data_IF_406024082518
#
_entry.id   IF_406024082518
#
_cell.length_a   1.000
_cell.length_b   1.000
_cell.length_c   1.000
_cell.angle_alpha   90.00
_cell.angle_beta   90.00
_cell.angle_gamma   90.00
#
_symmetry.space_group_name_H-M   'P 1'
#
loop_
_entity.id
_entity.type
_entity.pdbx_description
1 polymer ?
#
# COMPACT_ATOMS: atom_id res chain seq x y z
N UNK A 1 -25.92 108.07 18.33
CA UNK A 1 -26.67 106.94 17.75
C UNK A 1 -27.61 106.54 19.20
N UNK A 2 -28.48 106.77 19.48
CA UNK A 2 -28.98 106.65 20.44
C UNK A 2 -28.89 104.73 20.52
N UNK A 3 -28.90 104.06 21.21
CA UNK A 3 -29.31 102.47 22.08
C UNK A 3 -30.32 102.48 21.77
N UNK A 4 -31.51 102.07 20.91
CA UNK A 4 -32.62 101.62 21.21
C UNK A 4 -32.82 99.98 21.41
N UNK A 5 -34.16 100.08 21.87
CA UNK A 5 -34.31 98.51 22.76
C UNK A 5 -34.46 97.34 21.24
N UNK A 6 -34.67 98.07 19.95
CA UNK A 6 -34.91 96.76 19.01
C UNK A 6 -33.10 96.40 19.27
N UNK A 7 -32.51 97.21 18.73
CA UNK A 7 -30.59 96.59 18.81
C UNK A 7 -29.97 95.38 20.17
N UNK A 8 -30.80 95.67 20.96
CA UNK A 8 -30.96 94.77 22.15
C UNK A 8 -31.47 93.33 22.05
N UNK A 9 -33.15 93.56 21.65
CA UNK A 9 -33.44 92.46 21.19
C UNK A 9 -33.23 91.75 20.17
N UNK A 10 -32.52 92.36 19.00
CA UNK A 10 -31.61 91.52 17.88
C UNK A 10 -30.28 90.83 18.24
N UNK A 11 -29.97 91.62 19.06
CA UNK A 11 -28.56 90.97 19.71
C UNK A 11 -28.64 90.18 20.70
N UNK A 12 -29.82 89.68 21.68
CA UNK A 12 -30.66 88.56 21.51
C UNK A 12 -31.21 87.61 20.98
N UNK A 13 -31.96 87.61 20.44
CA UNK A 13 -32.18 87.31 19.01
C UNK A 13 -30.90 86.30 17.81
N UNK A 14 -30.41 87.15 17.72
CA UNK A 14 -29.02 86.27 17.36
C UNK A 14 -28.29 85.18 18.07
N UNK A 15 -28.01 85.55 19.48
CA UNK A 15 -27.48 85.04 20.36
C UNK A 15 -28.41 83.58 20.53
N UNK A 16 -29.58 83.76 20.57
CA UNK A 16 -30.90 82.35 20.59
C UNK A 16 -30.05 81.92 19.15
N UNK A 17 -30.55 82.05 18.26
CA UNK A 17 -30.14 81.70 17.14
C UNK A 17 -28.67 80.77 16.77
N UNK A 18 -27.44 81.43 17.64
CA UNK A 18 -26.11 80.55 17.69
C UNK A 18 -26.51 79.60 18.65
N UNK A 19 -27.08 79.62 19.63
CA UNK A 19 -27.26 78.17 20.61
C UNK A 19 -28.50 77.51 19.97
N UNK A 20 -28.98 77.99 19.46
CA UNK A 20 -30.32 76.48 18.26
C UNK A 20 -29.21 75.85 17.45
N UNK A 21 -28.30 77.27 16.77
CA UNK A 21 -27.88 76.64 15.64
C UNK A 21 -26.51 75.33 15.94
N UNK A 22 -25.89 76.13 17.01
CA UNK A 22 -24.42 75.22 17.61
C UNK A 22 -25.19 73.59 18.05
N UNK A 23 -26.35 73.76 18.88
CA UNK A 23 -26.98 72.35 19.53
C UNK A 23 -27.81 71.86 18.73
N UNK A 24 -28.42 72.17 17.40
CA UNK A 24 -28.94 71.28 16.85
C UNK A 24 -28.36 71.15 15.28
N UNK A 25 -28.08 71.77 14.80
CA UNK A 25 -27.61 71.74 13.45
C UNK A 25 -26.25 71.31 13.42
N UNK A 26 -24.83 71.68 14.40
CA UNK A 26 -24.01 71.27 14.43
C UNK A 26 -23.40 69.50 14.74
N UNK A 27 -24.12 69.22 15.12
CA UNK A 27 -24.00 68.26 15.75
C UNK A 27 -24.46 66.76 14.55
N UNK A 28 -25.17 66.73 14.13
CA UNK A 28 -25.79 66.38 12.89
C UNK A 28 -24.90 66.30 11.65
N UNK A 29 -24.39 67.39 11.36
CA UNK A 29 -23.26 67.86 10.24
C UNK A 29 -22.19 66.93 10.55
N UNK A 30 -21.64 67.22 11.93
CA UNK A 30 -20.56 66.69 12.27
C UNK A 30 -20.23 65.23 12.32
N UNK A 31 -21.56 64.49 12.95
CA UNK A 31 -21.68 63.35 12.97
C UNK A 31 -21.75 62.74 11.46
N UNK A 32 -22.41 63.14 10.25
CA UNK A 32 -22.08 62.63 9.08
C UNK A 32 -20.44 62.49 8.52
N UNK A 33 -20.14 63.71 9.00
CA UNK A 33 -18.57 64.12 8.04
C UNK A 33 -18.00 62.33 9.02
N UNK A 34 -17.99 62.57 10.29
CA UNK A 34 -17.73 61.12 10.82
C UNK A 34 -18.19 59.89 10.49
N UNK A 35 -18.69 59.90 10.21
CA UNK A 35 -19.48 58.44 9.72
C UNK A 35 -18.84 57.89 8.81
N UNK A 36 -18.97 59.11 7.20
CA UNK A 36 -18.44 58.28 6.11
C UNK A 36 -16.67 58.74 6.46
N UNK A 37 -16.05 59.37 7.11
CA UNK A 37 -14.53 58.80 7.77
C UNK A 37 -14.41 57.89 8.24
N UNK A 38 -15.07 57.26 9.15
CA UNK A 38 -15.09 56.01 9.70
C UNK A 38 -15.65 55.06 8.71
N UNK A 39 -16.58 55.25 8.14
CA UNK A 39 -16.82 54.03 6.64
C UNK A 39 -15.52 53.77 5.66
N UNK A 40 -14.69 54.63 5.54
CA UNK A 40 -13.49 54.84 4.68
C UNK A 40 -12.46 54.65 5.00
N UNK A 41 -12.60 54.74 6.84
CA UNK A 41 -11.42 54.14 6.67
C UNK A 41 -11.50 52.36 7.61
N UNK A 42 -12.84 52.29 7.53
CA UNK A 42 -13.01 50.53 8.13
C UNK A 42 -12.72 50.05 6.86
N UNK A 43 -13.27 50.35 5.67
CA UNK A 43 -13.34 50.00 4.37
C UNK A 43 -11.86 49.97 4.09
N UNK A 44 -10.98 50.69 4.01
CA UNK A 44 -9.22 50.58 3.80
C UNK A 44 -9.05 49.59 4.27
N UNK A 45 -9.18 49.42 6.06
CA UNK A 45 -8.67 48.53 6.83
C UNK A 45 -8.98 47.19 6.52
N UNK A 46 -10.22 47.25 5.73
CA UNK A 46 -11.17 45.54 5.68
C UNK A 46 -9.90 45.21 4.25
N UNK A 47 -9.88 46.06 3.29
CA UNK A 47 -8.91 45.92 2.15
C UNK A 47 -7.48 45.38 2.28
N UNK A 48 -6.95 46.17 3.24
CA UNK A 48 -5.63 45.81 3.32
C UNK A 48 -5.28 44.68 4.11
N UNK A 49 -6.74 44.24 5.28
CA UNK A 49 -6.66 43.01 6.05
C UNK A 49 -7.15 42.03 5.19
N UNK A 50 -7.69 42.12 3.89
CA UNK A 50 -8.24 41.10 2.66
C UNK A 50 -6.69 40.71 1.84
N UNK A 51 -6.15 41.92 1.40
CA UNK A 51 -4.71 41.76 0.97
C UNK A 51 -4.04 40.62 1.55
N UNK A 52 -3.94 41.02 2.73
CA UNK A 52 -3.07 40.33 4.43
C UNK A 52 -3.48 38.85 4.16
N UNK A 53 -4.55 38.57 4.58
CA UNK A 53 -5.28 37.31 4.46
C UNK A 53 -4.85 36.51 3.25
N UNK A 54 -5.13 37.01 1.82
CA UNK A 54 -5.01 36.43 0.53
C UNK A 54 -3.60 35.94 0.32
N UNK A 55 -2.77 36.61 0.60
CA UNK A 55 -1.38 36.85 0.44
C UNK A 55 -0.96 35.31 1.54
N UNK A 56 -1.59 35.48 2.90
CA UNK A 56 -1.41 34.37 4.14
C UNK A 56 -1.44 33.22 3.57
N UNK A 57 -3.11 33.03 2.63
CA UNK A 57 -4.06 31.92 2.35
C UNK A 57 -2.59 31.64 0.84
N UNK A 58 -2.55 31.99 0.36
CA UNK A 58 -1.65 31.47 -0.94
C UNK A 58 -0.23 30.88 -0.45
N UNK A 59 0.66 31.44 0.63
CA UNK A 59 1.30 30.83 0.84
C UNK A 59 1.06 29.54 1.54
N UNK A 60 -0.04 29.42 2.74
CA UNK A 60 -0.16 28.15 3.24
C UNK A 60 -0.83 27.17 2.02
N UNK A 61 -1.37 27.76 0.76
CA UNK A 61 -1.37 26.21 -0.40
C UNK A 61 -0.39 26.30 -0.87
N UNK A 62 0.86 26.86 -1.30
CA UNK A 62 2.04 26.92 -1.39
C UNK A 62 2.47 25.86 -0.96
N UNK A 63 2.60 26.11 1.09
CA UNK A 63 3.53 25.13 1.52
C UNK A 63 2.48 23.48 1.61
N UNK A 64 1.50 23.79 1.68
CA UNK A 64 0.61 22.41 1.88
C UNK A 64 0.61 21.49 0.50
N UNK A 65 0.88 22.67 -0.99
CA UNK A 65 1.15 21.84 -2.08
C UNK A 65 2.24 21.14 -2.13
N UNK A 66 3.56 21.85 -1.54
CA UNK A 66 4.67 21.20 -1.38
C UNK A 66 5.00 19.54 -0.86
N UNK A 67 4.67 20.00 0.90
CA UNK A 67 4.14 18.65 1.41
C UNK A 67 3.06 17.66 1.14
N UNK A 68 1.98 18.07 0.61
CA UNK A 68 1.60 17.17 -0.62
C UNK A 68 2.69 16.35 -1.57
N UNK A 69 3.25 17.17 -2.41
CA UNK A 69 4.03 16.01 -3.33
C UNK A 69 5.28 15.85 -2.49
N UNK A 70 5.44 15.95 -1.50
CA UNK A 70 6.71 14.86 -0.58
C UNK A 70 5.93 13.93 -0.73
N UNK A 71 4.99 14.35 0.31
CA UNK A 71 4.19 12.83 1.00
C UNK A 71 3.99 11.96 -0.32
N UNK A 72 3.39 12.39 -1.72
CA UNK A 72 3.00 11.58 -2.41
C UNK A 72 4.32 10.81 -3.03
N UNK A 73 5.68 11.20 -3.22
CA UNK A 73 6.70 10.60 -3.89
C UNK A 73 7.27 9.68 -2.67
N UNK A 74 6.86 10.12 -1.35
CA UNK A 74 7.24 9.06 -0.20
C UNK A 74 6.32 7.73 -0.22
N UNK A 75 5.28 8.34 -0.60
CA UNK A 75 3.82 6.56 -0.72
C UNK A 75 4.53 6.05 -2.09
N UNK A 76 4.81 6.29 -2.78
CA UNK A 76 5.54 6.20 -3.92
C UNK A 76 6.93 5.34 -4.03
N UNK A 77 7.47 5.67 -3.38
CA UNK A 77 9.11 4.76 -2.60
C UNK A 77 8.57 4.01 -1.58
N UNK A 78 7.67 4.21 -0.49
CA UNK A 78 7.30 2.86 0.08
C UNK A 78 6.91 1.99 -0.70
N UNK A 79 6.15 1.70 -1.29
CA UNK A 79 5.70 1.40 -2.60
C UNK A 79 6.14 0.48 -3.03
N UNK A 80 7.27 1.35 -3.98
CA UNK A 80 8.37 0.45 -5.18
C UNK A 80 8.96 -0.46 -3.71
N UNK A 81 9.51 0.03 -2.52
CA UNK A 81 10.12 -0.86 -1.72
C UNK A 81 9.82 -2.17 -0.35
N UNK A 82 8.12 -1.69 -0.38
CA UNK A 82 7.53 -3.08 -0.39
C UNK A 82 7.29 -4.12 -1.38
N UNK A 83 6.97 -3.98 -2.71
CA UNK A 83 7.71 -4.29 -3.60
C UNK A 83 8.16 -5.30 -3.82
N UNK A 84 9.25 -4.71 -4.02
CA UNK A 84 10.78 -5.26 -3.83
C UNK A 84 10.85 -6.22 -3.00
N UNK A 85 10.86 -5.72 -1.40
CA UNK A 85 10.42 -7.05 -0.41
C UNK A 85 9.82 -7.98 -0.47
N UNK A 86 8.79 -7.94 -1.36
CA UNK A 86 7.32 -8.45 -1.20
C UNK A 86 7.99 -9.80 -2.57
N UNK A 87 8.41 -9.23 -3.22
CA UNK A 87 9.17 -10.46 -4.70
C UNK A 87 10.23 -10.67 -3.93
N UNK A 88 11.13 -10.37 -3.46
CA UNK A 88 12.48 -11.09 -3.18
C UNK A 88 11.62 -11.79 -2.35
N UNK A 89 10.98 -12.19 -1.02
CA UNK A 89 10.31 -13.40 -0.65
C UNK A 89 9.47 -13.96 -1.03
N UNK A 90 8.56 -13.50 -2.26
CA UNK A 90 8.06 -14.42 -2.99
C UNK A 90 9.18 -15.63 -3.84
N UNK A 91 10.00 -14.75 -4.25
CA UNK A 91 11.02 -15.54 -5.03
C UNK A 91 11.82 -16.56 -3.82
N UNK A 92 12.05 -16.15 -3.01
CA UNK A 92 12.73 -17.00 -1.61
C UNK A 92 11.87 -18.33 -1.38
N UNK A 93 10.39 -18.22 -1.46
CA UNK A 93 9.33 -19.32 -1.12
C UNK A 93 9.23 -19.94 -2.22
N UNK A 94 9.51 -19.29 -3.20
CA UNK A 94 9.28 -20.22 -4.36
C UNK A 94 10.58 -21.30 -4.29
N UNK A 95 11.28 -20.79 -4.51
CA UNK A 95 13.17 -21.35 -4.55
C UNK A 95 12.88 -22.92 -2.92
N UNK A 96 12.38 -22.30 -2.00
CA UNK A 96 12.27 -23.60 -0.90
C UNK A 96 11.35 -24.54 -1.15
N UNK A 97 10.23 -24.08 -1.58
CA UNK A 97 9.14 -24.94 -2.04
C UNK A 97 9.33 -26.03 -3.47
N UNK A 98 9.97 -25.11 -4.12
CA UNK A 98 10.97 -26.46 -5.58
C UNK A 98 12.10 -27.25 -4.62
N UNK A 99 13.06 -26.89 -4.16
CA UNK A 99 13.63 -27.94 -3.58
C UNK A 99 12.94 -28.65 -2.77
N UNK A 100 12.08 -28.26 -1.90
CA UNK A 100 10.87 -29.61 -1.07
C UNK A 100 9.94 -30.37 -1.93
N UNK A 101 9.54 -30.05 -3.43
CA UNK A 101 9.50 -30.90 -4.05
C UNK A 101 10.74 -31.79 -4.81
N UNK A 102 11.58 -31.02 -5.22
CA UNK A 102 12.68 -31.98 -5.69
C UNK A 102 13.30 -32.71 -4.98
N UNK A 103 13.18 -32.58 -3.56
CA UNK A 103 13.58 -34.08 -1.99
C UNK A 103 12.57 -34.86 -2.06
N UNK A 104 11.45 -34.19 -2.23
CA UNK A 104 9.84 -35.38 -2.18
C UNK A 104 9.94 -36.23 -3.88
N UNK A 105 10.53 -35.28 -4.58
CA UNK A 105 10.24 -36.55 -6.19
C UNK A 105 11.33 -37.58 -5.71
N UNK A 106 12.43 -36.85 -5.64
CA UNK A 106 13.71 -38.04 -5.09
C UNK A 106 13.58 -39.08 -4.41
N UNK A 107 13.01 -38.68 -3.61
CA UNK A 107 12.56 -40.06 -2.19
C UNK A 107 11.78 -40.88 -2.66
N UNK A 108 10.86 -40.51 -3.93
CA UNK A 108 9.61 -41.21 -4.57
C UNK A 108 10.53 -41.84 -5.59
N UNK A 109 11.82 -41.31 -6.44
CA UNK A 109 12.01 -42.39 -7.39
C UNK A 109 12.93 -43.62 -6.49
N UNK A 110 13.78 -42.82 -5.63
CA UNK A 110 14.47 -43.85 -4.96
C UNK A 110 13.36 -45.05 -4.08
N UNK A 111 12.23 -44.57 -4.10
CA UNK A 111 11.17 -45.67 -3.50
C UNK A 111 10.97 -46.67 -4.55
N UNK A 112 10.48 -46.40 -5.61
CA UNK A 112 10.29 -46.43 -7.00
C UNK A 112 11.38 -47.63 -7.55
N UNK A 113 12.45 -47.33 -7.41
CA UNK A 113 13.75 -47.98 -7.88
C UNK A 113 14.11 -49.01 -6.98
N UNK A 114 13.53 -48.93 -5.37
CA UNK A 114 13.40 -49.65 -4.86
C UNK A 114 12.21 -51.15 -4.87
N UNK A 115 11.22 -50.59 -5.03
CA UNK A 115 10.35 -51.47 -5.61
C UNK A 115 10.47 -52.31 -7.33
N UNK A 116 11.13 -51.55 -8.51
CA UNK A 116 11.59 -52.43 -9.51
C UNK A 116 12.73 -53.16 -9.08
N UNK A 117 13.65 -53.36 -7.92
CA UNK A 117 15.01 -53.98 -7.88
C UNK A 117 14.07 -55.29 -7.28
N UNK A 118 12.87 -55.19 -6.00
CA UNK A 118 12.51 -56.07 -5.70
C UNK A 118 11.64 -56.92 -6.60
N UNK A 119 10.95 -56.52 -7.44
CA UNK A 119 9.52 -57.00 -8.57
C UNK A 119 11.18 -57.89 -9.51
N UNK A 120 12.15 -57.35 -9.79
CA UNK A 120 12.90 -57.61 -10.67
C UNK A 120 13.88 -59.01 -9.95
N UNK A 121 14.03 -59.10 -8.75
CA UNK A 121 14.68 -60.38 -7.64
C UNK A 121 13.64 -61.52 -8.24
N UNK A 122 12.41 -60.99 -7.30
CA UNK A 122 11.06 -62.02 -8.25
C UNK A 122 10.90 -62.62 -9.49
N UNK A 123 11.21 -61.57 -10.45
CA UNK A 123 11.07 -62.36 -11.53
C UNK A 123 12.72 -62.77 -12.02
N UNK A 124 13.76 -63.12 -11.28
CA UNK A 124 14.78 -63.59 -11.68
C UNK A 124 15.02 -65.22 -10.92
N UNK A 125 14.32 -64.94 -9.95
CA UNK A 125 14.12 -66.12 -8.72
C UNK A 125 13.34 -67.04 -9.62
N UNK A 126 12.28 -66.75 -10.04
CA UNK A 126 11.34 -67.50 -11.04
C UNK A 126 11.94 -68.14 -12.62
N UNK A 127 12.80 -67.26 -13.15
CA UNK A 127 13.56 -67.62 -14.07
C UNK A 127 14.98 -68.97 -13.94
N UNK A 128 15.27 -68.41 -12.71
CA UNK A 128 16.48 -69.18 -11.91
C UNK A 128 15.78 -70.90 -12.18
N UNK A 129 14.34 -70.55 -11.49
CA UNK A 129 13.98 -71.98 -10.96
C UNK A 129 13.56 -72.70 -12.67
N UNK A 130 12.78 -72.22 -13.28
CA UNK A 130 12.99 -72.23 -14.40
C UNK A 130 13.91 -73.09 -15.37
N UNK A 131 14.91 -72.23 -15.39
CA UNK A 131 16.47 -72.31 -15.97
C UNK A 131 16.71 -73.47 -15.15
N UNK A 132 16.97 -73.77 -13.70
CA UNK A 132 17.37 -75.24 -13.24
C UNK A 132 16.61 -76.43 -13.61
N UNK A 133 15.29 -76.22 -13.75
CA UNK A 133 14.39 -77.18 -14.34
C UNK A 133 14.85 -77.83 -15.48
N UNK A 134 15.07 -76.68 -16.53
CA UNK A 134 15.11 -76.80 -17.93
C UNK A 134 16.80 -77.89 -17.92
N UNK A 135 17.60 -77.48 -17.20
CA UNK A 135 18.99 -77.74 -17.06
C UNK A 135 18.97 -79.39 -16.46
N UNK A 136 18.26 -79.34 -15.14
CA UNK A 136 17.97 -80.66 -14.83
C UNK A 136 17.20 -81.92 -16.21
N UNK A 137 16.06 -81.40 -16.86
CA UNK A 137 15.76 -82.19 -17.58
C UNK A 137 17.06 -82.36 -18.77
N UNK A 138 17.75 -81.43 -18.75
CA UNK A 138 19.06 -81.58 -20.24
C UNK A 138 20.04 -82.73 -19.88
N UNK A 139 20.54 -82.63 -18.60
CA UNK A 139 21.59 -83.69 -17.94
C UNK A 139 20.26 -84.70 -17.41
N UNK A 140 19.47 -85.03 -17.26
CA UNK A 140 18.72 -86.50 -17.46
C UNK A 140 17.96 -86.81 -18.69
N UNK A 141 19.44 -87.01 -19.40
CA UNK A 141 19.27 -87.61 -20.68
C UNK A 141 19.94 -88.72 -20.83
N UNK A 142 18.92 -89.66 -21.39
CA UNK A 142 19.13 -91.41 -21.02
C UNK A 142 20.01 -92.18 -20.83
N UNK A 143 21.01 -91.46 -20.77
CA UNK A 143 22.53 -92.28 -20.31
C UNK A 143 22.06 -92.91 -18.42
N UNK A 144 21.49 -91.38 -17.94
CA UNK A 144 21.80 -91.90 -16.40
C UNK A 144 20.50 -92.27 -15.92
N UNK A 145 19.59 -92.44 -16.72
CA UNK A 145 18.39 -93.43 -16.53
C UNK A 145 18.92 -94.96 -17.18
N UNK A 146 19.43 -95.20 -18.36
CA UNK A 146 19.78 -96.50 -18.37
C UNK A 146 20.80 -97.01 -17.04
N UNK A 147 21.63 -96.37 -16.52
CA UNK A 147 22.72 -96.44 -15.56
C UNK A 147 21.88 -97.13 -14.19
N UNK A 148 21.20 -96.22 -13.85
CA UNK A 148 19.88 -96.13 -12.42
C UNK A 148 19.08 -97.24 -12.89
N UNK A 149 18.44 -97.87 -13.99
CA UNK A 149 17.61 -99.07 -14.51
C UNK A 149 18.48 -100.20 -14.36
N UNK A 150 19.71 -100.25 -15.13
CA UNK A 150 20.68 -101.32 -14.59
C UNK A 150 21.20 -101.67 -12.96
N UNK A 151 21.31 -100.77 -12.57
CA UNK A 151 21.75 -100.81 -11.25
C UNK A 151 20.39 -101.33 -10.39
N UNK A 152 19.29 -100.99 -10.49
CA UNK A 152 18.05 -101.85 -10.24
C UNK A 152 17.93 -103.11 -10.17
N UNK A 153 18.03 -102.87 -12.04
CA UNK A 153 17.86 -105.11 -12.19
C UNK A 153 19.24 -105.62 -11.40
N UNK A 154 20.12 -105.25 -10.79
CA UNK A 154 21.23 -106.08 -10.66
C UNK A 154 21.06 -106.75 -8.86
N UNK A 155 19.27 -106.04 -8.35
CA UNK A 155 19.65 -106.08 -6.89
C UNK A 155 18.10 -106.55 -6.74
N UNK A 156 17.63 -106.99 -7.68
CA UNK A 156 16.58 -108.54 -8.03
C UNK A 156 17.16 -109.75 -8.30
#
# INVERSE_FOLDING_TARGET
MNINLTMLMQAVAFFAFILFTAKFIWPPLMRAIETRQKEIADGLAAGEEGRHSLVRAEKQIAEMLVDAKTRASDIVAQGEKLKSEAVEQARTDAKTEAERILAAAKAEIEQEVHRAKESLRAQVSELAVAGAEKILKREVDAKAHADLLSALEKQL
#
